data_IF_823073680522
#
_entry.id   IF_823073680522
#
_cell.length_a   1.000
_cell.length_b   1.000
_cell.length_c   1.000
_cell.angle_alpha   90.00
_cell.angle_beta   90.00
_cell.angle_gamma   90.00
#
_symmetry.space_group_name_H-M   'P 1'
#
loop_
_entity.id
_entity.type
_entity.pdbx_description
1 polymer ?
#
# COMPACT_ATOMS: atom_id res chain seq x y z
N UNK A 1 40.68 21.84 10.20
CA UNK A 1 40.40 22.08 8.60
C UNK A 1 38.88 22.66 8.49
N UNK A 2 37.63 21.32 8.82
CA UNK A 2 36.20 21.56 8.76
C UNK A 2 35.82 22.58 9.79
N UNK A 3 36.48 22.72 10.82
CA UNK A 3 35.84 23.11 12.33
C UNK A 3 36.39 24.93 12.16
N UNK A 4 37.23 25.61 11.17
CA UNK A 4 36.67 26.90 11.19
C UNK A 4 36.61 27.31 9.92
N UNK A 5 35.22 26.50 9.38
CA UNK A 5 34.32 27.40 8.79
C UNK A 5 33.12 28.05 9.54
N UNK A 6 32.96 29.24 8.95
CA UNK A 6 31.85 29.73 9.12
C UNK A 6 30.22 28.41 9.48
N UNK A 7 29.59 29.04 10.53
CA UNK A 7 28.37 28.10 10.67
C UNK A 7 28.69 26.84 10.85
N UNK A 8 29.74 26.18 10.89
CA UNK A 8 30.11 24.33 11.65
C UNK A 8 29.67 24.58 12.99
N UNK A 9 28.63 23.46 13.26
CA UNK A 9 28.51 23.26 14.88
C UNK A 9 28.19 21.61 14.19
N UNK A 10 28.93 20.99 15.96
CA UNK A 10 28.87 19.79 16.63
C UNK A 10 27.32 19.32 17.04
N UNK A 11 26.48 18.36 16.19
CA UNK A 11 25.62 17.49 16.60
C UNK A 11 25.98 16.08 17.98
N UNK A 12 27.20 15.59 17.53
CA UNK A 12 27.22 14.55 18.17
C UNK A 12 29.33 14.23 17.56
N UNK A 13 30.20 15.14 18.93
CA UNK A 13 31.09 15.27 19.06
C UNK A 13 32.37 13.75 18.77
N UNK A 14 31.89 12.74 20.17
CA UNK A 14 32.10 12.07 20.35
C UNK A 14 32.35 10.49 18.99
N UNK A 15 30.77 10.93 18.06
CA UNK A 15 30.35 9.85 16.66
C UNK A 15 30.95 10.81 15.28
N UNK A 16 31.41 11.98 15.44
CA UNK A 16 32.05 13.27 14.74
C UNK A 16 30.81 13.39 13.77
N UNK A 17 29.34 13.43 14.18
CA UNK A 17 28.06 14.29 13.49
C UNK A 17 28.51 16.16 13.52
N UNK A 18 28.21 16.56 12.93
CA UNK A 18 28.34 17.69 12.59
C UNK A 18 27.66 18.52 11.62
N UNK A 19 27.20 19.97 11.74
CA UNK A 19 26.14 20.09 10.72
C UNK A 19 26.96 21.71 10.20
N UNK A 20 27.10 21.71 8.69
CA UNK A 20 27.38 23.36 8.23
C UNK A 20 26.00 23.99 8.25
N UNK A 21 25.57 24.89 8.70
CA UNK A 21 24.10 25.78 8.83
C UNK A 21 24.47 26.12 7.55
N UNK A 22 25.09 26.90 6.59
CA UNK A 22 25.45 27.69 5.56
C UNK A 22 24.93 27.08 4.21
N UNK A 23 25.29 25.84 4.18
CA UNK A 23 24.49 25.03 3.03
C UNK A 23 23.38 25.01 2.68
N UNK A 24 23.68 25.27 1.57
CA UNK A 24 22.12 26.06 0.35
C UNK A 24 21.16 25.32 0.21
N UNK A 25 21.23 23.97 0.62
CA UNK A 25 20.07 22.47 0.62
C UNK A 25 20.80 21.58 1.36
N UNK A 26 20.22 21.29 2.39
CA UNK A 26 19.99 20.46 2.84
C UNK A 26 18.94 19.55 3.01
N UNK A 27 18.69 18.20 2.42
CA UNK A 27 17.90 16.84 1.78
C UNK A 27 17.56 16.50 3.47
N UNK A 28 18.31 16.29 4.25
CA UNK A 28 17.53 16.16 5.72
C UNK A 28 16.78 16.82 6.39
N UNK A 29 17.23 18.47 6.21
CA UNK A 29 15.92 19.50 6.57
C UNK A 29 15.09 19.61 6.17
N UNK A 30 15.11 19.24 4.56
CA UNK A 30 14.02 19.08 3.65
C UNK A 30 12.83 17.78 3.97
N UNK A 31 13.51 16.58 4.19
CA UNK A 31 12.57 16.14 4.55
C UNK A 31 12.12 16.01 5.92
N UNK A 32 12.35 16.26 6.96
CA UNK A 32 12.33 16.91 7.90
C UNK A 32 11.08 17.85 7.87
N UNK A 33 11.46 18.69 7.46
CA UNK A 33 10.21 19.99 7.25
C UNK A 33 8.32 19.38 6.25
N UNK A 34 9.32 18.24 5.35
CA UNK A 34 8.30 17.60 4.89
C UNK A 34 7.20 16.25 6.05
N UNK A 35 7.82 16.22 6.80
CA UNK A 35 7.30 15.24 7.97
C UNK A 35 6.44 16.42 8.64
N UNK A 36 7.29 17.28 9.05
CA UNK A 36 6.94 18.39 10.37
C UNK A 36 5.51 18.98 9.28
N UNK A 37 5.54 19.24 8.30
CA UNK A 37 4.44 19.88 7.47
C UNK A 37 3.00 19.23 7.69
N UNK A 38 2.90 18.02 7.44
CA UNK A 38 1.91 16.97 7.81
C UNK A 38 1.16 16.29 9.01
N UNK A 39 1.83 16.30 10.26
CA UNK A 39 1.85 16.17 11.54
C UNK A 39 2.08 17.33 12.45
N UNK A 40 1.28 17.87 13.52
CA UNK A 40 1.11 18.91 14.55
C UNK A 40 2.84 18.74 15.59
N UNK A 41 3.09 17.06 15.80
CA UNK A 41 4.47 16.97 16.25
C UNK A 41 4.41 15.60 16.36
N UNK A 42 5.83 15.26 16.96
CA UNK A 42 6.73 13.69 15.90
C UNK A 42 7.60 13.28 17.24
N UNK A 43 7.35 12.14 17.54
CA UNK A 43 8.55 11.37 18.36
C UNK A 43 9.45 10.92 17.25
N UNK A 44 10.80 11.43 18.02
CA UNK A 44 12.08 11.21 17.09
C UNK A 44 12.22 10.16 16.53
N UNK A 45 11.50 8.80 17.05
CA UNK A 45 11.88 7.43 16.12
C UNK A 45 11.11 7.24 14.92
N UNK A 46 9.62 7.80 15.16
CA UNK A 46 8.48 8.02 14.23
C UNK A 46 9.66 8.95 13.07
N UNK A 47 10.16 10.40 13.10
CA UNK A 47 10.88 10.83 12.65
C UNK A 47 12.12 10.88 11.58
N UNK A 48 12.67 9.67 12.46
CA UNK A 48 13.98 8.97 12.44
C UNK A 48 13.29 7.60 10.75
N UNK A 49 12.62 7.25 11.54
CA UNK A 49 11.60 6.30 10.16
C UNK A 49 11.58 6.70 9.10
N UNK A 50 10.61 8.07 8.88
CA UNK A 50 10.23 8.86 7.63
C UNK A 50 11.78 9.26 6.99
N UNK A 51 13.17 9.85 7.51
CA UNK A 51 13.86 10.36 7.21
C UNK A 51 14.70 8.90 6.67
N UNK A 52 14.12 8.05 6.90
CA UNK A 52 14.92 6.56 6.50
C UNK A 52 14.35 5.90 5.21
N UNK A 53 13.04 6.58 4.64
CA UNK A 53 12.52 6.20 3.11
C UNK A 53 13.29 6.75 2.14
N UNK A 54 14.23 7.33 2.28
CA UNK A 54 15.03 7.93 1.05
C UNK A 54 15.69 7.16 0.67
N UNK A 55 15.26 6.50 -0.96
CA UNK A 55 16.21 5.76 -1.76
C UNK A 55 17.54 6.22 -1.97
N UNK A 56 17.65 7.00 -2.16
CA UNK A 56 19.32 7.68 -2.47
C UNK A 56 20.61 7.26 -1.47
N UNK A 57 19.39 7.09 0.05
CA UNK A 57 20.31 7.15 0.94
C UNK A 57 20.26 5.17 1.41
N UNK A 58 19.40 4.48 0.79
CA UNK A 58 19.45 2.85 1.21
C UNK A 58 19.19 2.83 2.34
N UNK A 59 18.06 3.35 3.24
CA UNK A 59 17.52 3.25 4.58
C UNK A 59 18.33 4.40 5.32
N UNK A 60 19.50 4.63 5.19
CA UNK A 60 20.65 4.98 6.12
C UNK A 60 19.61 6.54 6.64
N UNK A 61 19.49 6.55 8.00
CA UNK A 61 19.29 7.75 8.68
C UNK A 61 20.14 7.94 9.74
N UNK A 62 20.28 9.29 10.14
CA UNK A 62 21.41 9.80 11.40
C UNK A 62 20.66 9.08 12.83
N UNK A 63 21.38 8.67 13.90
CA UNK A 63 21.05 8.34 15.09
C UNK A 63 20.17 9.32 15.69
N UNK A 64 18.70 8.91 17.07
CA UNK A 64 18.10 9.40 17.42
C UNK A 64 18.24 11.38 18.01
N UNK A 65 19.98 10.56 18.87
CA UNK A 65 20.54 12.32 19.40
C UNK A 65 21.25 12.95 18.66
N UNK A 66 21.43 12.35 17.28
CA UNK A 66 21.54 13.28 16.14
C UNK A 66 20.61 14.20 15.48
N UNK A 67 19.37 13.65 15.27
CA UNK A 67 18.68 14.22 14.66
C UNK A 67 17.48 15.30 15.41
N UNK A 68 17.50 15.14 16.89
CA UNK A 68 17.52 15.87 18.54
C UNK A 68 17.96 17.00 17.94
N UNK A 69 19.48 16.47 18.23
CA UNK A 69 20.95 18.07 18.02
C UNK A 69 20.50 18.74 16.94
N UNK A 70 20.13 18.09 15.99
CA UNK A 70 19.73 18.86 14.62
C UNK A 70 18.88 19.58 14.74
N UNK A 71 17.70 19.20 14.92
CA UNK A 71 16.63 20.07 15.20
C UNK A 71 16.04 20.59 16.12
N UNK A 72 16.95 21.00 17.50
CA UNK A 72 17.34 21.57 18.59
C UNK A 72 18.57 22.84 18.30
N UNK A 73 19.38 22.37 17.27
CA UNK A 73 19.99 23.43 16.73
C UNK A 73 19.51 24.60 15.53
N UNK A 74 18.04 24.16 14.76
CA UNK A 74 17.47 24.40 14.08
C UNK A 74 16.11 25.28 14.55
N UNK A 75 16.33 27.07 14.70
CA UNK A 75 15.61 28.03 14.42
C UNK A 75 14.20 27.79 14.33
N UNK A 76 13.70 26.67 13.60
CA UNK A 76 12.40 26.36 12.85
C UNK A 76 11.88 25.15 13.65
N UNK A 77 12.32 24.73 14.45
CA UNK A 77 11.69 23.43 15.20
C UNK A 77 11.77 23.80 17.22
N UNK A 78 11.14 23.05 17.53
CA UNK A 78 11.18 23.10 18.98
C UNK A 78 11.64 21.31 19.50
N UNK A 79 12.06 21.28 20.41
CA UNK A 79 12.14 19.73 21.03
C UNK A 79 11.85 19.57 22.77
N UNK A 80 11.25 18.78 22.79
CA UNK A 80 10.92 18.54 24.19
C UNK A 80 10.08 16.98 24.43
N UNK A 81 11.33 15.99 25.30
CA UNK A 81 10.97 15.21 26.02
C UNK A 81 10.62 13.78 24.40
N UNK A 82 11.46 14.08 23.26
CA UNK A 82 11.72 13.54 22.10
C UNK A 82 10.66 13.63 21.44
N UNK A 83 9.98 14.65 21.23
CA UNK A 83 8.66 14.84 20.85
C UNK A 83 9.28 16.50 20.11
N UNK A 84 9.10 16.75 18.28
CA UNK A 84 9.54 17.42 17.39
C UNK A 84 8.17 18.17 17.16
N UNK A 85 8.42 19.14 16.83
CA UNK A 85 7.40 20.04 16.26
C UNK A 85 7.97 21.20 15.76
N UNK A 86 7.26 22.06 14.42
CA UNK A 86 7.62 23.07 13.81
C UNK A 86 6.93 24.38 14.60
N UNK A 87 7.45 25.40 14.96
CA UNK A 87 7.40 26.81 15.12
C UNK A 87 7.92 27.59 14.72
N UNK A 88 6.81 28.98 14.18
CA UNK A 88 5.96 28.46 14.05
C UNK A 88 5.13 27.48 13.07
N UNK A 89 3.89 26.82 12.68
CA UNK A 89 3.66 25.81 11.95
C UNK A 89 3.79 25.67 10.60
N UNK A 90 4.50 25.00 9.55
CA UNK A 90 4.49 24.79 8.30
C UNK A 90 3.55 24.28 7.20
N UNK A 91 3.46 25.47 5.98
CA UNK A 91 2.62 25.42 5.73
C UNK A 91 2.83 24.31 4.51
N UNK A 92 2.28 23.26 4.09
CA UNK A 92 2.39 21.89 3.57
C UNK A 92 1.96 22.34 1.95
N UNK A 93 1.39 23.41 1.65
CA UNK A 93 1.30 24.10 0.16
C UNK A 93 2.83 24.48 -0.28
N UNK A 94 3.51 24.92 0.85
CA UNK A 94 4.61 25.91 0.47
C UNK A 94 6.04 23.93 0.30
N UNK A 95 5.94 23.39 1.02
CA UNK A 95 7.25 22.27 1.15
C UNK A 95 6.92 21.12 0.15
N UNK A 96 6.08 20.82 0.24
CA UNK A 96 5.33 19.46 -0.39
C UNK A 96 5.42 19.36 -2.30
N UNK A 97 5.43 18.25 -2.88
CA UNK A 97 5.29 17.98 -3.85
C UNK A 97 4.16 18.09 -4.84
N UNK A 98 3.57 18.28 -6.06
CA UNK A 98 2.14 18.39 -6.21
C UNK A 98 2.11 16.48 -6.11
N UNK A 99 2.25 15.65 -6.13
CA UNK A 99 2.28 14.26 -5.95
C UNK A 99 1.79 13.85 -4.67
N UNK A 100 2.65 15.01 -2.96
CA UNK A 100 2.80 14.60 -1.66
C UNK A 100 1.10 14.99 -1.82
N UNK A 101 0.72 16.38 -1.74
CA UNK A 101 -0.36 16.77 -1.70
C UNK A 101 -1.38 16.38 -2.32
N UNK A 102 -1.45 15.30 -3.51
CA UNK A 102 -2.46 14.39 -3.76
C UNK A 102 -2.80 13.56 -2.47
N UNK A 103 -1.45 12.71 -1.83
CA UNK A 103 -1.61 11.85 -0.77
C UNK A 103 -2.35 12.77 -0.09
N UNK A 104 -1.82 13.41 0.92
CA UNK A 104 -2.71 14.56 1.80
C UNK A 104 -4.10 14.61 1.54
N UNK A 105 -4.21 15.15 0.25
CA UNK A 105 -5.79 15.23 -0.08
C UNK A 105 -6.61 14.41 -0.05
N UNK A 106 -6.07 12.55 -0.27
CA UNK A 106 -6.59 11.57 -0.36
C UNK A 106 -6.52 11.01 0.92
N UNK A 107 -6.16 11.47 1.68
CA UNK A 107 -6.04 10.60 3.18
C UNK A 107 -7.22 11.86 3.81
N UNK A 108 -6.95 12.77 3.37
CA UNK A 108 -8.21 13.67 4.75
C UNK A 108 -9.40 13.65 4.11
N UNK A 109 -9.60 13.09 2.39
CA UNK A 109 -10.79 12.55 2.18
C UNK A 109 -11.36 11.27 2.71
N UNK A 110 -10.49 10.11 2.61
CA UNK A 110 -10.89 9.07 3.24
C UNK A 110 -10.60 8.47 4.48
N UNK A 111 -10.07 9.03 5.20
CA UNK A 111 -9.65 8.90 6.51
C UNK A 111 -7.97 8.60 7.06
N UNK A 112 -7.64 8.63 8.34
CA UNK A 112 -6.27 8.67 8.35
C UNK A 112 -5.60 7.56 8.35
N UNK A 113 -6.06 5.94 8.54
CA UNK A 113 -5.79 5.32 7.78
C UNK A 113 -6.74 4.55 6.31
N UNK A 114 -5.74 4.56 5.25
CA UNK A 114 -6.55 3.89 4.08
C UNK A 114 -5.83 2.40 3.53
N UNK A 115 -6.45 1.38 3.21
CA UNK A 115 -6.18 0.25 2.55
C UNK A 115 -5.27 0.54 1.01
N UNK A 116 -4.81 -0.16 0.80
CA UNK A 116 -3.31 0.25 -0.45
C UNK A 116 -4.09 -0.05 -1.49
N UNK A 117 -5.27 -0.89 -2.08
CA UNK A 117 -6.05 -0.38 -3.13
C UNK A 117 -7.04 0.79 -3.30
N UNK A 118 -7.42 0.69 -2.10
CA UNK A 118 -8.28 2.60 -1.73
C UNK A 118 -7.75 3.60 -2.50
N UNK A 119 -6.19 3.65 -1.36
CA UNK A 119 -5.36 4.70 -1.64
C UNK A 119 -4.87 5.03 -3.27
N UNK A 120 -4.76 3.59 -3.66
CA UNK A 120 -3.98 3.86 -5.15
C UNK A 120 -5.21 4.10 -5.92
N UNK A 121 -6.81 3.66 -6.10
CA UNK A 121 -7.39 3.65 -6.91
C UNK A 121 -7.85 5.25 -6.96
N UNK A 122 -7.72 6.09 -5.77
CA UNK A 122 -8.41 7.20 -5.68
C UNK A 122 -7.34 8.23 -5.69
N UNK A 123 -5.97 7.99 -5.84
CA UNK A 123 -4.91 8.63 -6.45
C UNK A 123 -4.63 8.84 -7.75
N UNK A 124 -5.20 7.53 -8.82
CA UNK A 124 -4.99 7.77 -9.69
C UNK A 124 -6.56 8.04 -10.39
N UNK A 125 -7.28 8.34 -9.54
CA UNK A 125 -8.53 9.17 -9.97
C UNK A 125 -7.99 10.96 -10.15
N UNK A 126 -7.41 10.88 -9.43
CA UNK A 126 -6.42 12.43 -9.16
C UNK A 126 -6.02 12.78 -10.08
N UNK A 127 -5.41 11.67 -11.31
CA UNK A 127 -4.57 12.07 -12.28
C UNK A 127 -3.40 11.71 -11.82
N UNK A 128 -3.15 10.87 -10.79
CA UNK A 128 -1.47 10.07 -10.40
C UNK A 128 -1.14 8.94 -11.48
N UNK A 129 -0.35 9.04 -12.29
CA UNK A 129 -0.41 7.76 -12.76
C UNK A 129 0.18 6.74 -11.95
N UNK A 130 0.32 5.01 -12.01
CA UNK A 130 0.44 4.20 -11.36
C UNK A 130 2.46 4.31 -10.91
N UNK A 131 2.98 4.43 -12.00
CA UNK A 131 4.10 4.41 -11.66
C UNK A 131 4.90 5.25 -10.51
N UNK A 132 4.23 6.51 -10.65
CA UNK A 132 4.46 7.68 -9.52
C UNK A 132 3.83 7.73 -8.50
N UNK A 133 2.85 6.94 -8.36
CA UNK A 133 2.22 6.28 -6.85
C UNK A 133 2.96 5.05 -6.30
N UNK A 134 3.79 4.24 -7.14
CA UNK A 134 4.13 2.95 -6.44
C UNK A 134 5.98 3.55 -5.75
N UNK A 135 5.97 4.50 -6.50
CA UNK A 135 7.65 5.38 -5.91
C UNK A 135 7.16 6.18 -4.85
N UNK A 136 6.34 6.99 -4.71
CA UNK A 136 6.11 8.11 -3.57
C UNK A 136 5.44 6.94 -2.95
N UNK A 137 4.78 6.29 -2.81
CA UNK A 137 4.20 4.89 -1.54
C UNK A 137 5.23 4.82 -1.17
N UNK A 138 6.36 4.10 -1.94
CA UNK A 138 7.64 3.78 -1.18
C UNK A 138 8.60 4.43 -0.48
N UNK A 139 8.96 5.86 -1.05
CA UNK A 139 10.31 6.78 -0.39
C UNK A 139 9.55 7.69 0.00
N UNK A 140 8.27 8.27 -0.15
CA UNK A 140 7.57 9.82 0.57
C UNK A 140 8.31 8.99 2.04
N UNK A 141 8.36 10.74 2.53
CA UNK A 141 8.34 10.62 4.17
C UNK A 141 7.64 10.81 5.05
N UNK A 142 6.55 11.31 4.10
CA UNK A 142 5.29 11.96 4.78
C UNK A 142 4.07 10.40 4.71
N UNK A 143 5.14 9.51 4.04
CA UNK A 143 3.48 7.94 4.89
C UNK A 143 4.40 7.09 5.05
N UNK A 144 3.44 6.98 6.33
CA UNK A 144 4.03 5.69 7.36
C UNK A 144 3.09 4.46 6.93
N UNK A 145 3.70 3.06 7.19
CA UNK A 145 2.70 2.29 6.70
C UNK A 145 2.54 1.72 8.33
N UNK A 146 1.47 1.49 8.52
CA UNK A 146 0.60 0.90 9.63
C UNK A 146 0.27 -0.67 10.38
N UNK A 147 -0.24 -0.93 9.05
CA UNK A 147 0.20 -2.62 9.12
C UNK A 147 -0.11 -3.27 7.72
N UNK A 148 0.24 -4.27 7.48
CA UNK A 148 0.04 -4.89 6.04
C UNK A 148 -0.79 -4.25 5.41
N UNK A 149 -0.33 -3.26 4.23
CA UNK A 149 -1.49 -2.92 3.21
C UNK A 149 -1.96 -2.06 3.73
N UNK A 150 -1.93 -1.49 5.27
CA UNK A 150 -2.68 -0.36 5.46
C UNK A 150 -1.60 0.52 5.48
N UNK A 151 -1.85 2.24 4.95
CA UNK A 151 -0.71 3.42 4.51
C UNK A 151 -2.15 4.99 5.78
N UNK A 152 -1.07 5.61 5.82
CA UNK A 152 -1.73 6.90 6.45
C UNK A 152 -0.21 7.88 6.74
N UNK A 153 -0.43 9.27 6.97
CA UNK A 153 0.16 9.83 7.28
C UNK A 153 1.22 9.73 8.23
N UNK A 154 2.49 10.02 8.44
CA UNK A 154 2.96 10.02 9.53
C UNK A 154 2.99 11.20 10.56
N UNK A 155 3.41 10.78 11.81
CA UNK A 155 2.38 10.85 12.89
C UNK A 155 0.98 11.35 13.06
N UNK A 156 0.40 10.58 12.46
CA UNK A 156 -0.93 10.56 12.66
C UNK A 156 -1.50 9.70 13.78
N UNK A 157 -2.05 9.85 14.72
CA UNK A 157 -2.66 9.49 16.07
C UNK A 157 -3.99 8.24 15.68
N UNK A 158 -3.55 7.20 16.28
CA UNK A 158 -4.54 6.00 15.83
C UNK A 158 -4.50 5.29 17.14
N UNK A 159 -6.13 5.06 17.19
CA UNK A 159 -6.71 4.00 17.75
C UNK A 159 -6.57 2.84 18.14
N UNK A 160 -5.57 2.31 19.02
CA UNK A 160 -5.37 0.44 19.45
C UNK A 160 -6.58 0.12 18.48
N UNK A 161 -5.99 -0.68 17.50
CA UNK A 161 -6.58 -1.86 16.80
C UNK A 161 -7.64 -1.35 15.40
N UNK A 162 -7.43 -0.05 15.36
CA UNK A 162 -7.88 0.31 13.99
C UNK A 162 -7.02 -0.33 12.80
N UNK A 163 -5.89 0.00 13.09
CA UNK A 163 -4.62 -0.62 11.28
C UNK A 163 -5.18 -2.39 11.85
N UNK A 164 -5.30 -2.99 12.63
CA UNK A 164 -5.61 -4.44 12.81
C UNK A 164 -6.72 -4.67 12.15
N UNK A 165 -7.96 -4.16 12.45
CA UNK A 165 -9.31 -3.80 11.79
C UNK A 165 -9.19 -4.32 10.24
N UNK A 166 -8.59 -3.30 9.66
CA UNK A 166 -8.51 -3.08 8.42
C UNK A 166 -7.81 -4.18 7.97
N UNK A 167 -6.84 -4.78 8.08
CA UNK A 167 -6.06 -5.77 7.71
C UNK A 167 -7.17 -7.29 8.03
N UNK A 168 -8.12 -7.54 9.37
CA UNK A 168 -9.01 -8.36 8.89
C UNK A 168 -9.89 -8.17 8.24
N UNK A 169 -10.68 -6.95 8.00
CA UNK A 169 -11.41 -6.63 6.60
C UNK A 169 -11.15 -7.36 5.14
N UNK A 170 -9.38 -6.81 5.07
CA UNK A 170 -9.27 -7.89 4.27
C UNK A 170 -8.89 -8.69 3.92
N UNK A 171 -8.53 -9.73 5.21
CA UNK A 171 -8.48 -10.93 5.29
C UNK A 171 -10.32 -11.92 4.74
N UNK A 172 -10.83 -10.77 4.85
CA UNK A 172 -12.23 -11.60 4.85
C UNK A 172 -12.88 -10.92 3.34
N UNK A 173 -11.97 -10.06 3.05
CA UNK A 173 -12.58 -9.59 1.32
C UNK A 173 -11.55 -10.61 0.94
N UNK A 174 -10.45 -11.07 1.24
CA UNK A 174 -9.34 -11.75 0.43
C UNK A 174 -9.93 -13.29 0.02
N UNK A 175 -11.15 -13.79 0.18
CA UNK A 175 -10.90 -15.21 0.01
C UNK A 175 -11.42 -15.44 -1.33
N UNK A 176 -10.65 -16.46 -1.42
CA UNK A 176 -11.08 -17.74 -1.82
C UNK A 176 -12.39 -18.07 -1.41
N UNK A 177 -13.30 -17.53 -2.42
CA UNK A 177 -14.82 -17.87 -2.13
C UNK A 177 -14.69 -19.79 -1.85
N UNK A 178 -16.05 -20.02 -1.60
CA UNK A 178 -16.61 -21.29 -1.07
C UNK A 178 -15.86 -22.27 -2.78
N UNK A 179 -15.28 -23.23 -2.10
CA UNK A 179 -14.73 -24.04 -3.48
C UNK A 179 -15.11 -25.73 -2.95
N UNK A 180 -15.55 -26.53 -4.14
CA UNK A 180 -16.13 -28.09 -4.21
C UNK A 180 -16.30 -29.15 -4.79
N UNK A 181 -16.56 -29.90 -4.66
CA UNK A 181 -17.58 -30.76 -5.86
C UNK A 181 -18.97 -30.41 -5.53
N UNK A 182 -19.37 -30.13 -7.19
CA UNK A 182 -20.77 -30.41 -7.51
C UNK A 182 -21.15 -31.62 -7.62
N UNK A 183 -22.61 -31.65 -7.76
CA UNK A 183 -23.37 -33.07 -7.52
C UNK A 183 -23.25 -34.33 -8.89
N UNK A 184 -22.15 -33.29 -9.88
CA UNK A 184 -22.09 -33.81 -11.34
C UNK A 184 -20.49 -34.26 -11.24
N UNK A 185 -19.96 -34.17 -10.56
CA UNK A 185 -18.33 -34.17 -10.03
C UNK A 185 -17.53 -33.83 -10.61
N UNK A 186 -18.12 -32.39 -10.84
CA UNK A 186 -16.91 -31.17 -11.36
C UNK A 186 -16.60 -30.46 -9.80
N UNK A 187 -15.21 -29.64 -10.24
CA UNK A 187 -15.08 -29.04 -9.29
C UNK A 187 -14.99 -27.22 -9.84
N UNK A 188 -16.10 -26.31 -8.61
CA UNK A 188 -16.17 -25.45 -8.32
C UNK A 188 -15.37 -24.62 -7.78
N UNK A 189 -14.89 -23.44 -8.12
CA UNK A 189 -13.76 -22.62 -7.49
C UNK A 189 -14.46 -20.87 -7.22
N UNK A 190 -14.95 -20.00 -6.04
CA UNK A 190 -14.96 -18.92 -6.34
C UNK A 190 -14.13 -18.15 -5.67
N UNK A 191 -14.01 -16.78 -6.41
CA UNK A 191 -12.49 -15.96 -6.02
C UNK A 191 -12.80 -14.30 -6.41
N UNK A 192 -12.93 -13.81 -5.53
CA UNK A 192 -12.84 -12.16 -5.28
C UNK A 192 -11.75 -11.69 -5.87
N UNK A 193 -12.04 -11.02 -6.95
CA UNK A 193 -10.58 -10.42 -8.13
C UNK A 193 -10.41 -9.61 -7.22
N UNK A 194 -8.90 -9.63 -7.15
CA UNK A 194 -7.31 -8.89 -6.93
C UNK A 194 -6.87 -7.80 -7.99
N UNK A 195 -6.82 -6.69 -7.51
CA UNK A 195 -6.02 -6.21 -8.25
C UNK A 195 -4.82 -6.49 -9.33
N UNK A 196 -4.13 -7.53 -8.57
CA UNK A 196 -3.10 -8.36 -8.77
C UNK A 196 -3.38 -9.60 -10.00
N UNK A 197 -4.81 -10.07 -9.20
CA UNK A 197 -5.48 -11.10 -10.23
C UNK A 197 -5.54 -10.94 -11.80
N UNK A 198 -6.06 -9.36 -11.70
CA UNK A 198 -6.62 -8.98 -12.85
C UNK A 198 -5.46 -7.97 -14.15
N UNK A 199 -4.17 -7.80 -12.92
CA UNK A 199 -3.41 -7.69 -13.79
C UNK A 199 -2.69 -7.82 -14.38
N UNK A 200 -2.40 -9.22 -13.40
CA UNK A 200 -1.28 -10.98 -14.05
C UNK A 200 -2.05 -11.72 -14.76
N UNK A 201 -3.62 -11.61 -14.75
CA UNK A 201 -4.30 -13.28 -15.31
C UNK A 201 -4.43 -13.97 -14.42
N UNK A 202 -4.01 -14.11 -13.17
CA UNK A 202 -3.35 -15.07 -12.25
C UNK A 202 -3.69 -15.47 -11.14
N UNK A 203 -4.88 -16.48 -10.50
CA UNK A 203 -5.35 -16.81 -9.30
C UNK A 203 -4.49 -17.91 -8.50
N UNK A 204 -4.82 -17.74 -6.93
CA UNK A 204 -4.14 -19.01 -6.34
C UNK A 204 -5.45 -20.12 -6.02
N UNK A 205 -4.67 -21.40 -6.58
CA UNK A 205 -5.60 -22.27 -6.51
C UNK A 205 -5.61 -23.32 -4.92
N UNK A 206 -6.65 -23.65 -4.23
CA UNK A 206 -6.91 -23.86 -3.05
C UNK A 206 -5.45 -25.13 -2.88
N UNK A 207 -4.87 -24.99 -1.61
CA UNK A 207 -3.85 -26.73 -1.45
C UNK A 207 -4.55 -27.96 -1.47
N UNK A 208 -5.63 -27.89 -0.84
CA UNK A 208 -6.93 -29.11 -0.96
C UNK A 208 -6.85 -29.57 -2.53
N UNK A 209 -7.20 -28.73 -3.13
CA UNK A 209 -7.26 -29.09 -4.85
C UNK A 209 -5.96 -29.24 -5.80
N UNK A 210 -5.41 -28.58 -5.53
CA UNK A 210 -4.11 -28.74 -6.26
C UNK A 210 -3.98 -29.77 -7.06
N UNK A 211 -4.25 -31.18 -6.38
CA UNK A 211 -3.77 -32.56 -6.88
C UNK A 211 -4.75 -32.51 -7.75
N UNK A 212 -5.79 -32.09 -7.73
CA UNK A 212 -7.37 -32.30 -8.74
C UNK A 212 -7.38 -31.48 -9.97
N UNK A 213 -7.00 -30.24 -10.10
CA UNK A 213 -7.10 -29.02 -10.86
C UNK A 213 -5.31 -29.14 -11.64
N UNK A 214 -4.47 -29.53 -11.68
CA UNK A 214 -3.10 -29.13 -11.87
C UNK A 214 -3.32 -29.74 -13.19
N UNK A 215 -2.87 -29.29 -14.43
CA UNK A 215 -3.40 -29.01 -16.21
C UNK A 215 -3.43 -28.18 -16.65
N UNK A 216 -3.95 -28.35 -17.73
CA UNK A 216 -4.24 -27.48 -18.95
C UNK A 216 -5.73 -27.92 -19.48
N UNK A 217 -6.93 -26.98 -19.42
CA UNK A 217 -8.25 -26.51 -19.78
C UNK A 217 -8.27 -25.77 -20.33
N UNK A 218 -9.48 -26.02 -21.32
CA UNK A 218 -9.93 -25.23 -22.37
C UNK A 218 -11.04 -24.18 -21.60
N UNK A 219 -10.39 -22.79 -21.86
CA UNK A 219 -11.42 -21.69 -21.34
C UNK A 219 -12.33 -21.31 -22.33
N UNK A 220 -13.60 -21.08 -21.17
CA UNK A 220 -14.49 -21.04 -22.20
C UNK A 220 -15.17 -20.08 -21.00
N UNK A 221 -16.29 -18.95 -21.66
CA UNK A 221 -17.62 -18.46 -20.73
C UNK A 221 -18.97 -19.34 -20.71
N UNK A 222 -19.35 -18.71 -19.50
CA UNK A 222 -20.67 -19.43 -19.54
C UNK A 222 -21.86 -19.47 -20.83
N UNK A 223 -21.66 -19.05 -22.02
CA UNK A 223 -22.19 -19.14 -23.55
C UNK A 223 -21.62 -20.15 -23.85
N UNK A 224 -20.68 -20.49 -23.22
CA UNK A 224 -19.93 -21.51 -24.36
C UNK A 224 -18.69 -21.34 -25.31
N UNK A 225 -18.70 -20.23 -25.77
CA UNK A 225 -17.60 -20.00 -26.10
C UNK A 225 -16.05 -19.50 -26.22
N UNK A 226 -15.44 -20.64 -26.50
CA UNK A 226 -13.93 -20.28 -26.26
C UNK A 226 -12.95 -19.12 -26.15
N UNK A 227 -12.09 -18.92 -24.95
CA UNK A 227 -11.77 -17.40 -24.95
C UNK A 227 -10.03 -17.59 -24.88
N UNK A 228 -9.83 -18.88 -24.76
CA UNK A 228 -7.81 -18.90 -24.38
C UNK A 228 -8.32 -20.60 -23.50
N UNK A 229 -7.01 -20.33 -22.68
CA UNK A 229 -6.34 -22.13 -22.08
C UNK A 229 -6.16 -21.51 -20.60
N UNK A 230 -6.65 -22.08 -20.01
CA UNK A 230 -6.22 -21.99 -18.45
C UNK A 230 -5.15 -22.93 -17.88
N UNK A 231 -4.09 -22.82 -17.50
CA UNK A 231 -3.07 -23.88 -16.98
C UNK A 231 -3.24 -23.54 -15.20
N UNK A 232 -3.33 -24.61 -14.85
CA UNK A 232 -3.14 -25.36 -13.18
C UNK A 232 -1.65 -25.65 -13.12
N UNK A 233 -0.76 -24.61 -12.35
CA UNK A 233 0.01 -25.53 -11.96
C UNK A 233 0.60 -25.01 -10.56
N UNK A 234 1.58 -25.51 -9.84
CA UNK A 234 1.73 -24.61 -8.46
C UNK A 234 1.25 -23.87 -7.71
N UNK A 235 -0.09 -24.71 -7.69
CA UNK A 235 -0.98 -23.94 -6.74
C UNK A 235 -1.71 -22.26 -7.40
N UNK A 236 -1.36 -22.29 -8.67
CA UNK A 236 -1.44 -21.15 -9.35
C UNK A 236 -2.65 -21.59 -10.60
N UNK A 237 -3.59 -21.04 -11.26
CA UNK A 237 -4.28 -20.71 -12.15
C UNK A 237 -3.96 -19.71 -13.02
N UNK A 238 -3.27 -19.99 -14.51
CA UNK A 238 -2.66 -18.91 -15.63
C UNK A 238 -3.88 -19.07 -16.41
N UNK A 239 -3.84 -17.60 -17.05
CA UNK A 239 -4.31 -17.34 -18.37
C UNK A 239 -5.92 -17.38 -18.38
N UNK A 240 -6.21 -16.00 -17.32
CA UNK A 240 -7.42 -15.65 -16.90
C UNK A 240 -7.16 -13.92 -17.50
N UNK A 241 -5.80 -13.48 -18.23
CA UNK A 241 -5.76 -12.05 -18.43
C UNK A 241 -7.29 -11.97 -19.83
N UNK A 242 -7.21 -12.60 -20.75
CA UNK A 242 -8.42 -12.53 -21.44
C UNK A 242 -9.67 -12.91 -21.14
N UNK A 243 -10.39 -13.14 -20.73
CA UNK A 243 -11.50 -13.06 -19.81
C UNK A 243 -11.53 -11.58 -19.31
N UNK A 244 -10.31 -10.99 -18.58
CA UNK A 244 -10.89 -9.68 -17.84
C UNK A 244 -10.87 -8.51 -18.60
N UNK A 245 -9.80 -9.00 -19.50
CA UNK A 245 -9.78 -7.94 -20.80
C UNK A 245 -11.31 -7.72 -21.79
N UNK A 246 -11.81 -8.78 -21.95
CA UNK A 246 -12.60 -8.39 -22.73
C UNK A 246 -14.07 -8.14 -22.07
N UNK A 247 -14.41 -8.80 -20.77
CA UNK A 247 -15.33 -8.75 -19.48
C UNK A 247 -15.54 -7.78 -18.68
N UNK A 248 -14.13 -6.48 -18.57
CA UNK A 248 -14.39 -5.87 -18.52
C UNK A 248 -14.06 -5.82 -16.45
N UNK A 249 -13.55 -6.83 -15.88
CA UNK A 249 -13.14 -7.60 -14.45
C UNK A 249 -12.68 -6.07 -13.58
N UNK A 250 -13.49 -5.56 -12.47
CA UNK A 250 -12.82 -4.95 -11.72
C UNK A 250 -12.08 -5.32 -10.48
N UNK A 251 -11.38 -4.82 -9.67
CA UNK A 251 -11.34 -5.59 -8.29
C UNK A 251 -12.34 -5.76 -7.46
N UNK A 252 -12.68 -6.51 -6.42
CA UNK A 252 -13.89 -7.08 -6.33
C UNK A 252 -14.59 -7.41 -6.89
N UNK A 253 -14.37 -7.71 -7.97
CA UNK A 253 -15.92 -8.71 -8.77
C UNK A 253 -15.42 -10.15 -8.48
N UNK A 254 -16.89 -11.18 -8.92
CA UNK A 254 -17.26 -12.41 -7.65
C UNK A 254 -16.41 -13.24 -9.61
N UNK A 255 -15.01 -13.89 -9.43
CA UNK A 255 -15.09 -14.82 -10.58
C UNK A 255 -15.50 -16.44 -9.86
N UNK A 256 -16.30 -16.80 -10.98
CA UNK A 256 -16.57 -18.57 -10.67
C UNK A 256 -15.82 -18.89 -11.98
N UNK A 257 -15.27 -20.60 -11.49
CA UNK A 257 -14.56 -21.46 -12.73
C UNK A 257 -15.01 -22.72 -11.75
N UNK A 258 -15.50 -23.54 -13.26
CA UNK A 258 -16.31 -24.51 -13.04
C UNK A 258 -15.25 -25.48 -13.50
N UNK A 259 -14.50 -26.39 -13.08
CA UNK A 259 -13.71 -27.25 -13.99
C UNK A 259 -14.21 -28.68 -13.76
N UNK A 260 -14.24 -29.15 -15.48
CA UNK A 260 -14.57 -30.70 -15.60
C UNK A 260 -13.71 -31.16 -15.73
N UNK A 261 -13.09 -31.97 -15.65
CA UNK A 261 -11.85 -32.96 -15.34
C UNK A 261 -11.89 -33.84 -16.35
N UNK A 262 -12.94 -33.86 -17.05
CA UNK A 262 -12.80 -35.22 -17.89
C UNK A 262 -12.93 -34.65 -19.03
N UNK A 263 -13.17 -33.64 -19.47
CA UNK A 263 -13.28 -32.90 -20.51
C UNK A 263 -12.74 -32.14 -20.64
N UNK A 264 -11.88 -31.56 -19.68
CA UNK A 264 -11.02 -30.94 -19.23
C UNK A 264 -11.50 -28.91 -20.06
N UNK A 265 -12.44 -29.16 -19.48
CA UNK A 265 -13.12 -27.23 -19.96
C UNK A 265 -12.97 -26.87 -18.76
N UNK A 266 -12.92 -25.11 -19.00
CA UNK A 266 -13.10 -24.44 -17.34
C UNK A 266 -13.88 -23.69 -18.05
N UNK A 267 -14.91 -23.81 -17.17
CA UNK A 267 -16.08 -22.47 -17.56
C UNK A 267 -16.02 -21.36 -16.79
N UNK A 268 -15.49 -20.18 -17.18
CA UNK A 268 -15.36 -19.08 -15.87
C UNK A 268 -16.85 -18.02 -16.35
N UNK A 269 -17.30 -17.74 -15.16
CA UNK A 269 -18.06 -16.57 -15.11
C UNK A 269 -17.50 -15.27 -14.73
N UNK A 270 -17.81 -14.17 -14.55
CA UNK A 270 -17.40 -13.18 -13.60
C UNK A 270 -18.72 -12.25 -13.74
N UNK A 271 -19.23 -12.46 -12.31
CA UNK A 271 -19.81 -11.55 -11.40
C UNK A 271 -20.01 -10.06 -10.76
N UNK A 272 -20.79 -9.54 -11.51
CA UNK A 272 -20.58 -8.28 -9.84
C UNK A 272 -20.44 -8.43 -8.99
N UNK A 273 -19.71 -7.77 -7.92
CA UNK A 273 -19.55 -8.12 -6.25
C UNK A 273 -21.64 -7.29 -6.40
N UNK A 274 -22.02 -8.49 -5.87
CA UNK A 274 -23.06 -8.84 -5.18
C UNK A 274 -23.19 -7.51 -3.63
N UNK A 275 -23.79 -6.38 -3.40
CA UNK A 275 -23.52 -6.54 -2.23
C UNK A 275 -24.97 -7.38 -1.50
N UNK A 276 -24.66 -8.37 -0.85
CA UNK A 276 -25.53 -9.09 -0.38
C UNK A 276 -25.99 -7.93 1.06
N UNK A 277 -27.46 -7.55 0.41
CA UNK A 277 -27.82 -6.75 2.02
C UNK A 277 -28.43 -8.10 2.87
N UNK A 278 -27.47 -7.80 4.06
CA UNK A 278 -27.96 -8.20 4.83
C UNK A 278 -29.30 -7.85 5.50
N UNK A 279 -30.18 -9.17 5.20
CA UNK A 279 -31.74 -9.04 5.30
C UNK A 279 -31.52 -9.13 6.89
N UNK A 280 -31.49 -7.56 7.66
CA UNK A 280 -32.22 -7.68 9.36
C UNK A 280 -33.42 -7.94 8.84
N UNK A 281 -33.87 -9.14 9.36
CA UNK A 281 -34.92 -10.57 9.65
C UNK A 281 -34.55 -11.45 10.76
N UNK A 282 -34.49 -11.26 11.84
CA UNK A 282 -35.38 -12.02 12.70
C UNK A 282 -34.95 -11.77 13.84
N UNK A 283 -35.95 -10.72 15.02
CA UNK A 283 -36.16 -10.76 16.62
C UNK A 283 -35.02 -11.57 17.78
#
# INVERSE_FOLDING_TARGET
MLQCQSGFSWLDEAMGWFWIKTTARNVLLNQIEKILCVCERIHVTELRAGVSRNYRREGFAPPQRVLLALCEQAVAYKVKENIIWADPPLEFSKILSETEKTFVAVFHKIGPLVELHKLEKECLRQGMNQSTFGVNLSNSPIIARFARCVYGLRGTEISPGLAESLVIERKKNRVLGDYGWTQDGKIFLTYTLSSGALSNGIITVPKGMKQHLSGSYELRVAEGAPIGRLVVKDSQAWGLGPLFSRRGGDPGDSLRILFDLKTKIAIAELGQASVEEVDEATA
#
